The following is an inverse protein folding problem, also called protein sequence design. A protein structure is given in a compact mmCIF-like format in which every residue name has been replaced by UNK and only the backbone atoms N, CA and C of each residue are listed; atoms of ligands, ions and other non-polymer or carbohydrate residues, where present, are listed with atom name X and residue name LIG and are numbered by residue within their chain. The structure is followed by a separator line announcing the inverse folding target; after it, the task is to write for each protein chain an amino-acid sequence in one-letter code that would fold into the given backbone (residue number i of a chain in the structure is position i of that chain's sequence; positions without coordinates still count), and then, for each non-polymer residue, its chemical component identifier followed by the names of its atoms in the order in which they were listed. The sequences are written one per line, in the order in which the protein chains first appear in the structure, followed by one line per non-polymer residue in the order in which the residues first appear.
data_IF_717023777428
#
_entry.id   IF_717023777428
#
_cell.length_a   1.000
_cell.length_b   1.000
_cell.length_c   1.000
_cell.angle_alpha   90.00
_cell.angle_beta   90.00
_cell.angle_gamma   90.00
#
_symmetry.space_group_name_H-M   'P 1'
#
loop_
_entity.id
_entity.type
_entity.pdbx_description
1 polymer ?
#
# COMPACT_ATOMS: atom_id res chain seq x y z
N UNK A 1 7.52 19.34 0.52
CA UNK A 1 7.83 19.90 -0.97
C UNK A 1 6.29 19.41 -1.42
N UNK A 2 5.82 20.64 -1.83
CA UNK A 2 4.39 20.20 -2.91
C UNK A 2 5.19 19.34 -4.11
N UNK A 3 4.20 18.17 -4.14
CA UNK A 3 4.71 17.47 -5.77
C UNK A 3 3.40 18.57 -6.69
N UNK A 4 4.05 18.77 -7.65
CA UNK A 4 3.32 19.85 -8.67
C UNK A 4 2.87 18.66 -9.66
N UNK A 5 1.83 18.88 -10.26
CA UNK A 5 1.23 18.05 -11.23
C UNK A 5 1.75 17.83 -12.69
N UNK A 6 3.20 18.97 -12.39
CA UNK A 6 3.94 18.48 -13.90
C UNK A 6 4.97 17.66 -13.46
N UNK A 7 5.60 17.43 -12.42
CA UNK A 7 5.96 16.72 -11.93
C UNK A 7 5.80 15.03 -11.95
N UNK A 8 4.16 15.38 -11.78
CA UNK A 8 4.14 13.58 -11.65
C UNK A 8 3.78 13.17 -13.14
N UNK A 9 2.98 14.03 -13.75
CA UNK A 9 2.81 13.67 -15.44
C UNK A 9 4.33 13.88 -16.45
N UNK A 10 5.57 14.44 -15.66
CA UNK A 10 6.74 13.93 -16.46
C UNK A 10 6.69 13.00 -15.76
N UNK A 11 6.48 12.56 -14.43
CA UNK A 11 6.95 10.62 -14.55
C UNK A 11 6.24 9.91 -15.23
N UNK A 12 4.95 10.24 -15.42
CA UNK A 12 4.27 9.46 -16.54
C UNK A 12 4.47 9.26 -17.75
N UNK A 13 5.90 10.29 -18.48
CA UNK A 13 6.46 10.36 -19.35
C UNK A 13 7.73 9.20 -19.62
N UNK A 14 8.12 8.40 -18.27
CA UNK A 14 9.35 7.32 -18.19
C UNK A 14 8.82 6.47 -19.52
N UNK A 15 7.97 6.11 -19.71
CA UNK A 15 7.21 5.49 -20.44
C UNK A 15 7.54 5.31 -21.97
N UNK A 16 7.51 6.15 -22.46
CA UNK A 16 7.57 6.47 -23.41
C UNK A 16 9.06 6.12 -24.10
N UNK A 17 10.10 5.72 -23.68
CA UNK A 17 11.31 5.51 -23.80
C UNK A 17 11.22 3.62 -23.46
N UNK A 18 10.05 3.37 -23.20
CA UNK A 18 10.11 1.78 -23.30
C UNK A 18 9.42 1.19 -25.20
N UNK A 19 9.02 2.37 -25.01
CA UNK A 19 8.47 1.45 -26.80
C UNK A 19 9.37 1.33 -27.90
N UNK A 20 10.56 1.67 -27.32
CA UNK A 20 11.62 1.53 -28.49
C UNK A 20 12.71 -0.03 -27.99
N UNK A 21 12.60 -0.44 -27.27
CA UNK A 21 13.36 -1.78 -26.75
C UNK A 21 12.25 -3.26 -26.84
N UNK A 22 11.77 -3.91 -28.19
CA UNK A 22 11.34 -4.90 -27.76
C UNK A 22 12.16 -5.89 -26.70
N UNK A 23 11.28 -6.21 -26.01
CA UNK A 23 11.68 -7.95 -24.96
C UNK A 23 10.29 -8.39 -25.08
N UNK A 24 10.33 -9.43 -25.52
CA UNK A 24 9.26 -10.85 -25.41
C UNK A 24 8.98 -10.68 -23.68
N UNK A 25 8.34 -10.27 -23.15
CA UNK A 25 8.71 -10.30 -21.23
C UNK A 25 7.71 -11.56 -21.10
N UNK A 26 6.74 -12.04 -22.19
CA UNK A 26 6.10 -13.55 -21.80
C UNK A 26 7.03 -14.62 -21.25
N UNK A 27 8.27 -14.40 -21.60
CA UNK A 27 9.23 -15.69 -21.23
C UNK A 27 10.22 -15.29 -20.31
N UNK A 28 10.07 -14.33 -19.90
CA UNK A 28 11.15 -13.68 -18.47
C UNK A 28 10.77 -14.53 -17.20
N UNK A 29 11.43 -15.06 -16.38
CA UNK A 29 11.13 -15.17 -15.24
C UNK A 29 10.62 -14.41 -14.36
N UNK A 30 9.90 -14.73 -13.43
CA UNK A 30 9.54 -14.48 -12.34
C UNK A 30 10.32 -12.97 -11.71
N UNK A 31 10.01 -11.82 -11.68
CA UNK A 31 11.22 -11.03 -10.74
C UNK A 31 10.14 -10.91 -9.62
N UNK A 32 11.28 -11.25 -8.75
CA UNK A 32 10.71 -11.26 -7.25
C UNK A 32 9.89 -9.60 -6.36
N UNK A 33 9.16 -9.46 -6.08
CA UNK A 33 8.63 -8.40 -5.96
C UNK A 33 8.13 -7.22 -6.85
N UNK A 34 8.32 -7.58 -8.41
CA UNK A 34 7.08 -7.07 -9.26
C UNK A 34 6.08 -7.30 -9.59
N UNK A 35 5.38 -6.15 -9.07
CA UNK A 35 3.94 -6.48 -8.95
C UNK A 35 3.98 -6.40 -10.59
N UNK A 36 3.87 -5.71 -11.22
CA UNK A 36 3.63 -5.69 -13.00
C UNK A 36 4.10 -7.10 -13.86
N UNK A 37 5.11 -7.43 -13.53
CA UNK A 37 5.69 -8.46 -14.06
C UNK A 37 5.06 -10.04 -13.86
N UNK A 38 4.85 -9.78 -12.50
CA UNK A 38 3.79 -10.73 -12.03
C UNK A 38 2.24 -10.87 -12.85
N UNK A 39 1.84 -9.67 -12.76
CA UNK A 39 0.69 -9.33 -13.22
C UNK A 39 0.44 -9.61 -15.17
N UNK A 40 1.48 -9.86 -15.51
CA UNK A 40 1.86 -9.97 -17.12
C UNK A 40 1.76 -12.03 -16.95
N UNK A 41 2.00 -12.63 -16.13
CA UNK A 41 2.08 -13.87 -16.29
C UNK A 41 0.93 -14.24 -16.17
N UNK A 42 0.82 -15.35 -17.22
CA UNK A 42 -0.84 -15.71 -17.78
C UNK A 42 -0.92 -17.03 -16.80
N UNK A 43 -1.57 -17.14 -16.43
CA UNK A 43 -2.18 -18.80 -15.58
C UNK A 43 -3.74 -19.27 -16.15
N UNK A 44 -3.58 -20.23 -16.61
CA UNK A 44 -4.99 -21.34 -16.91
C UNK A 44 -6.25 -21.01 -15.64
N UNK A 45 -5.79 -21.40 -14.83
CA UNK A 45 -7.04 -20.94 -13.56
C UNK A 45 -7.17 -19.29 -13.48
N UNK A 46 -8.51 -19.01 -14.47
CA UNK A 46 -8.87 -17.99 -13.57
C UNK A 46 -9.36 -17.78 -12.31
N UNK A 47 -9.66 -18.20 -11.70
CA UNK A 47 -9.56 -17.92 -9.89
C UNK A 47 -8.53 -17.47 -8.87
N UNK A 48 -7.32 -17.68 -10.14
CA UNK A 48 -5.91 -17.21 -9.15
C UNK A 48 -5.90 -15.86 -9.25
N UNK A 49 -5.93 -15.55 -8.49
CA UNK A 49 -6.02 -14.35 -7.74
C UNK A 49 -4.29 -13.55 -7.75
N UNK A 50 -3.88 -12.51 -8.02
CA UNK A 50 -2.71 -11.50 -7.65
C UNK A 50 -2.29 -10.62 -6.70
N UNK A 51 -1.68 -11.43 -6.04
CA UNK A 51 -1.13 -10.43 -4.70
C UNK A 51 -1.01 -8.94 -5.33
N UNK A 52 -0.92 -7.45 -4.36
CA UNK A 52 -0.58 -6.24 -4.98
C UNK A 52 0.02 -5.72 -3.69
N UNK A 53 -0.49 -5.59 -2.77
CA UNK A 53 0.59 -5.38 -1.60
C UNK A 53 0.24 -6.61 -0.73
N UNK A 54 1.13 -6.35 0.72
CA UNK A 54 0.72 -7.94 1.45
C UNK A 54 -0.59 -7.91 1.95
N UNK A 55 -0.08 -9.37 2.30
CA UNK A 55 -1.27 -9.91 2.88
C UNK A 55 -1.36 -10.28 4.24
N UNK A 56 -1.79 -10.12 4.79
CA UNK A 56 -1.67 -9.81 6.48
C UNK A 56 -2.51 -10.23 7.61
N UNK A 57 -2.63 -11.00 8.82
CA UNK A 57 -3.37 -10.71 9.69
C UNK A 57 -2.79 -10.84 11.06
N UNK A 58 -2.55 -9.70 11.65
CA UNK A 58 -2.24 -9.43 13.08
C UNK A 58 -2.89 -9.41 14.49
N UNK A 59 -2.31 -9.75 15.66
CA UNK A 59 -3.18 -9.01 16.63
C UNK A 59 -2.25 -8.21 17.11
N UNK A 60 -2.63 -6.97 17.65
CA UNK A 60 -2.20 -5.32 17.81
C UNK A 60 -2.75 -4.94 19.25
N UNK A 61 -1.60 -4.27 19.42
CA UNK A 61 -1.90 -3.41 20.62
C UNK A 61 -1.36 -1.82 20.26
N UNK A 62 -1.79 -0.66 20.22
CA UNK A 62 -1.79 0.64 20.47
C UNK A 62 -1.54 1.40 21.57
N UNK A 63 -0.39 1.98 21.76
CA UNK A 63 -0.26 2.94 22.57
C UNK A 63 -1.49 4.27 22.66
N UNK A 64 -2.03 4.18 22.02
CA UNK A 64 -3.16 5.12 22.14
C UNK A 64 -4.03 5.25 21.33
N UNK A 65 -6.16 4.76 21.58
CA UNK A 65 -6.80 4.58 20.55
C UNK A 65 -7.78 5.98 20.65
N UNK A 66 -7.79 6.55 19.53
CA UNK A 66 -8.38 7.65 19.11
C UNK A 66 -9.96 7.56 18.91
N UNK A 67 -10.67 7.57 20.58
CA UNK A 67 -11.64 7.57 20.90
C UNK A 67 -12.48 9.10 20.35
N UNK A 68 -12.05 10.02 20.16
CA UNK A 68 -12.30 11.37 20.01
C UNK A 68 -12.81 11.32 18.72
N UNK A 69 -12.08 11.07 17.82
CA UNK A 69 -13.07 10.48 16.25
C UNK A 69 -14.00 9.39 16.17
N UNK A 70 -14.20 8.95 17.03
CA UNK A 70 -14.86 7.70 16.70
C UNK A 70 -16.73 7.87 17.83
N UNK A 71 -16.42 9.12 18.07
CA UNK A 71 -17.00 9.63 19.59
C UNK A 71 -18.56 9.23 19.10
N UNK A 72 -18.96 9.14 18.17
CA UNK A 72 -20.54 9.01 17.42
C UNK A 72 -20.98 7.53 17.71
N UNK A 73 -19.85 6.79 17.50
CA UNK A 73 -20.23 5.47 18.35
C UNK A 73 -20.55 4.95 19.85
N UNK A 74 -21.47 4.20 19.87
CA UNK A 74 -22.15 3.73 21.07
C UNK A 74 -21.05 2.90 22.27
N UNK A 75 -20.22 2.44 21.39
CA UNK A 75 -19.12 1.58 22.16
C UNK A 75 -17.89 2.38 22.16
N UNK A 76 -18.06 3.17 21.58
CA UNK A 76 -16.30 4.39 21.47
C UNK A 76 -15.91 4.51 22.94
N UNK A 77 -16.42 4.67 24.08
CA UNK A 77 -16.03 5.01 25.29
C UNK A 77 -15.50 3.64 26.12
N UNK A 78 -15.68 2.05 25.77
CA UNK A 78 -15.14 1.09 25.76
C UNK A 78 -14.29 0.28 24.90
N UNK A 79 -14.11 1.14 24.09
CA UNK A 79 -12.98 1.00 22.77
C UNK A 79 -11.27 0.65 23.22
N UNK A 80 -10.95 -0.48 23.35
CA UNK A 80 -9.73 -1.14 23.74
C UNK A 80 -8.12 -1.10 22.92
N UNK A 81 -7.48 -0.79 23.38
CA UNK A 81 -6.51 -0.66 22.71
C UNK A 81 -5.85 -1.95 22.04
N UNK A 82 -6.02 -2.88 22.43
CA UNK A 82 -5.76 -4.45 21.77
C UNK A 82 -6.76 -4.53 20.02
N UNK A 83 -6.35 -4.51 18.93
CA UNK A 83 -7.25 -4.79 18.58
C UNK A 83 -5.75 -5.87 17.27
N UNK A 84 -6.95 -6.94 16.10
CA UNK A 84 -6.84 -7.52 15.48
C UNK A 84 -6.75 -6.49 13.82
N UNK A 85 -5.55 -6.21 13.52
CA UNK A 85 -5.38 -5.72 12.17
C UNK A 85 -4.83 -6.36 11.36
N UNK A 86 -5.82 -6.25 10.21
CA UNK A 86 -5.20 -7.05 8.90
C UNK A 86 -5.84 -6.36 7.45
N UNK A 87 -4.83 -6.82 6.46
CA UNK A 87 -4.90 -6.38 5.26
C UNK A 87 -5.41 -7.44 4.19
N UNK A 88 -5.93 -7.15 3.13
CA UNK A 88 -6.25 -8.08 1.93
C UNK A 88 -5.72 -6.93 0.59
N UNK A 89 -5.02 -7.28 -0.12
CA UNK A 89 -4.79 -7.03 -1.34
C UNK A 89 -4.23 -7.95 -3.09
N UNK A 90 -5.30 -7.26 -3.68
CA UNK A 90 -5.42 -8.32 -4.80
C UNK A 90 -5.28 -7.01 -6.24
N UNK A 91 -4.66 -7.71 -6.87
CA UNK A 91 -4.85 -7.13 -8.65
C UNK A 91 -4.64 -8.00 -9.74
N UNK A 92 -5.91 -7.30 -10.79
CA UNK A 92 -6.41 -7.76 -11.84
C UNK A 92 -6.17 -7.37 -12.86
N UNK A 93 -5.59 -8.10 -13.22
CA UNK A 93 -5.12 -7.75 -14.99
C UNK A 93 -6.45 -7.82 -16.00
N UNK A 94 -6.54 -6.62 -16.57
CA UNK A 94 -7.59 -5.91 -17.48
C UNK A 94 -7.50 -6.26 -18.59
N UNK A 95 -6.06 -5.99 -19.17
CA UNK A 95 -6.18 -5.58 -20.39
C UNK A 95 -4.59 -5.88 -20.36
N UNK A 96 -3.93 -7.08 -20.82
CA UNK A 96 -2.33 -6.79 -21.02
C UNK A 96 -2.30 -6.74 -22.45
N UNK A 97 -0.86 -5.99 -22.48
CA UNK A 97 -0.74 -5.63 -24.23
C UNK A 97 -0.63 -4.28 -24.82
N UNK A 98 -1.61 -3.89 -23.54
CA UNK A 98 -2.61 -2.19 -23.97
C UNK A 98 -1.84 -1.10 -24.89
N UNK A 99 -0.31 -1.08 -24.63
CA UNK A 99 0.62 -0.18 -24.98
C UNK A 99 1.50 -1.36 -25.02
N UNK A 100 1.96 -2.56 -25.85
CA UNK A 100 2.67 -3.38 -25.87
C UNK A 100 3.01 -4.33 -24.41
N UNK A 101 3.95 -5.04 -25.36
CA UNK A 101 4.10 -6.84 -24.74
C UNK A 101 4.12 -6.73 -23.23
N UNK A 102 4.64 -5.43 -22.76
CA UNK A 102 5.22 -5.27 -21.48
C UNK A 102 4.63 -4.33 -20.31
N UNK A 103 3.68 -4.17 -21.14
CA UNK A 103 2.19 -2.91 -20.55
C UNK A 103 0.79 -3.65 -20.25
N UNK A 104 0.10 -3.64 -19.22
CA UNK A 104 -1.20 -3.76 -18.81
C UNK A 104 -1.98 -2.53 -18.34
N UNK A 105 -3.16 -2.93 -18.80
CA UNK A 105 -4.19 -2.26 -17.57
C UNK A 105 -4.72 -2.91 -16.62
N UNK A 106 -4.54 -2.20 -15.40
CA UNK A 106 -4.94 -2.78 -14.25
C UNK A 106 -5.71 -2.04 -13.24
N UNK A 107 -6.28 -3.17 -12.24
CA UNK A 107 -6.88 -2.78 -11.32
C UNK A 107 -6.31 -3.29 -10.13
N UNK A 108 -6.17 -2.67 -8.80
CA UNK A 108 -6.39 -3.67 -7.50
C UNK A 108 -7.22 -2.96 -6.48
N UNK A 109 -7.49 -3.98 -5.46
CA UNK A 109 -8.16 -3.19 -4.50
C UNK A 109 -7.29 -3.51 -2.96
N UNK A 110 -6.92 -3.18 -2.07
CA UNK A 110 -6.36 -2.71 -1.14
C UNK A 110 -7.45 -2.51 0.48
N UNK A 111 -7.63 -3.89 1.06
CA UNK A 111 -8.49 -3.46 2.36
C UNK A 111 -7.54 -3.46 3.88
N UNK A 112 -7.49 -2.42 4.73
CA UNK A 112 -6.93 -2.70 5.81
C UNK A 112 -8.27 -2.34 7.10
N UNK A 113 -8.33 -3.34 8.09
CA UNK A 113 -9.47 -3.43 8.56
C UNK A 113 -8.77 -3.62 9.94
N UNK A 114 -9.34 -3.06 11.25
CA UNK A 114 -8.95 -2.84 12.72
C UNK A 114 -10.20 -3.14 13.71
N UNK A 115 -10.34 -4.23 14.27
CA UNK A 115 -11.09 -5.38 14.52
C UNK A 115 -11.20 -5.25 15.71
N UNK A 116 -12.06 -4.88 17.17
CA UNK A 116 -12.31 -4.58 18.23
C UNK A 116 -12.49 -6.38 19.01
N UNK A 117 -11.70 -7.32 18.23
CA UNK A 117 -12.14 -9.19 18.21
C UNK A 117 -12.23 -9.05 19.68
N UNK A 118 -11.29 -9.01 20.85
CA UNK A 118 -11.65 -9.12 21.69
C UNK A 118 -12.26 -8.22 23.24
N UNK A 119 -12.86 -7.38 22.67
CA UNK A 119 -14.39 -6.27 23.27
C UNK A 119 -15.86 -6.98 23.12
N UNK A 120 -15.72 -8.29 23.44
CA UNK A 120 -16.81 -8.50 23.25
C UNK A 120 -17.70 -8.59 24.49
N UNK A 121 -17.68 -7.49 25.16
CA UNK A 121 -18.98 -6.46 25.47
C UNK A 121 -19.23 -5.76 25.21
N UNK A 122 -18.47 -5.58 23.61
CA UNK A 122 -19.66 -4.47 22.34
C UNK A 122 -19.58 -5.64 21.14
N UNK A 123 -19.78 -6.35 21.44
CA UNK A 123 -20.00 -7.57 20.69
C UNK A 123 -19.11 -7.17 19.51
N UNK A 124 -17.71 -7.29 19.77
CA UNK A 124 -16.25 -7.08 19.25
C UNK A 124 -16.47 -6.69 17.64
N UNK A 125 -16.95 -5.02 17.71
CA UNK A 125 -17.38 -4.24 16.92
C UNK A 125 -15.76 -3.92 15.63
N UNK A 126 -15.95 -4.07 14.38
CA UNK A 126 -14.85 -3.08 13.31
C UNK A 126 -14.84 -1.69 13.86
N UNK A 127 -13.63 -1.24 14.29
CA UNK A 127 -13.72 0.30 14.25
C UNK A 127 -13.83 1.09 13.18
N UNK A 128 -12.87 0.87 12.02
CA UNK A 128 -12.57 1.25 11.05
C UNK A 128 -12.50 -0.23 10.23
N UNK A 129 -12.50 0.48 8.78
CA UNK A 129 -11.83 0.05 7.34
C UNK A 129 -11.45 0.79 6.38
N UNK A 130 -10.84 0.48 5.67
CA UNK A 130 -10.18 1.56 4.47
C UNK A 130 -10.23 0.82 3.32
N UNK A 131 -10.59 1.45 2.45
CA UNK A 131 -11.39 0.32 1.03
C UNK A 131 -10.55 1.42 -0.35
N UNK A 132 -9.16 0.99 -0.47
CA UNK A 132 -8.35 1.00 -1.51
C UNK A 132 -8.17 0.36 -2.97
N UNK A 133 -9.10 1.33 -3.87
CA UNK A 133 -9.62 0.56 -5.14
C UNK A 133 -8.44 1.57 -5.87
N UNK A 134 -8.05 0.66 -6.82
CA UNK A 134 -7.31 1.82 -7.86
C UNK A 134 -7.40 0.85 -9.25
N UNK A 135 -7.21 1.81 -10.20
CA UNK A 135 -6.98 1.66 -12.09
C UNK A 135 -5.52 2.54 -12.53
N UNK A 136 -4.70 1.49 -13.21
CA UNK A 136 -3.84 2.12 -13.71
C UNK A 136 -3.08 1.36 -14.48
N UNK A 137 -2.22 2.07 -15.27
CA UNK A 137 -1.08 1.39 -16.32
C UNK A 137 -0.01 1.60 -15.89
N UNK A 138 -0.20 -0.18 -16.35
CA UNK A 138 1.62 -0.45 -15.68
C UNK A 138 2.42 -1.13 -16.63
N UNK A 139 3.74 -0.93 -16.58
CA UNK A 139 4.67 -1.52 -17.28
C UNK A 139 5.98 -1.82 -16.94
N UNK A 140 6.37 -3.50 -17.09
CA UNK A 140 7.43 -4.28 -16.63
C UNK A 140 8.70 -3.62 -17.39
N UNK A 141 9.66 -3.20 -16.64
CA UNK A 141 10.79 -2.46 -16.93
C UNK A 141 12.14 -3.31 -17.13
N UNK A 142 13.20 -2.75 -17.89
CA UNK A 142 14.53 -3.56 -17.10
C UNK A 142 15.90 -2.48 -17.23
N UNK A 143 15.32 -0.73 -16.78
CA UNK A 143 16.12 0.01 -16.86
C UNK A 143 17.33 -0.09 -15.88
N UNK A 144 18.45 -0.05 -15.96
CA UNK A 144 19.19 -0.58 -15.30
C UNK A 144 19.92 1.42 -15.19
N UNK A 145 20.52 1.16 -13.96
CA UNK A 145 21.36 3.02 -13.22
C UNK A 145 22.19 2.63 -11.75
N UNK A 146 23.45 2.14 -12.08
CA UNK A 146 24.39 2.66 -10.80
C UNK A 146 23.92 1.02 -9.87
N UNK A 147 23.89 0.24 -10.82
CA UNK A 147 23.86 -1.02 -10.16
C UNK A 147 21.96 -1.54 -9.68
N UNK A 148 20.96 -0.30 -9.51
CA UNK A 148 19.57 -0.82 -9.67
C UNK A 148 19.22 -1.07 -11.14
N UNK A 149 18.23 -1.80 -10.89
CA UNK A 149 17.34 -2.33 -12.58
C UNK A 149 15.88 -1.52 -11.95
N UNK A 150 15.40 -0.44 -12.33
CA UNK A 150 13.53 -0.17 -12.25
C UNK A 150 13.14 -1.22 -13.24
N UNK A 151 11.91 -2.06 -12.42
CA UNK A 151 11.59 -2.60 -12.86
C UNK A 151 9.76 -2.59 -12.66
N UNK A 152 9.28 -1.58 -12.00
CA UNK A 152 8.15 -1.12 -12.61
C UNK A 152 7.96 0.31 -12.61
N UNK A 153 6.65 0.82 -13.71
CA UNK A 153 6.30 1.89 -13.61
C UNK A 153 5.18 1.39 -13.71
N UNK A 154 4.40 2.41 -12.75
CA UNK A 154 2.20 2.66 -12.68
C UNK A 154 2.49 3.60 -12.47
N UNK A 155 1.50 4.08 -13.85
CA UNK A 155 0.71 5.51 -12.93
C UNK A 155 -1.09 5.04 -13.29
N UNK A 156 -1.78 5.54 -12.22
CA UNK A 156 -3.08 5.57 -11.86
C UNK A 156 -4.25 6.22 -11.26
N UNK A 157 -5.16 6.39 -10.88
CA UNK A 157 -6.18 6.67 -9.69
C UNK A 157 -6.27 6.00 -9.08
N UNK A 158 -6.63 6.42 -7.88
CA UNK A 158 -6.31 5.81 -6.71
C UNK A 158 -7.32 6.50 -5.85
N UNK A 159 -8.72 5.86 -5.33
CA UNK A 159 -9.62 6.04 -4.36
C UNK A 159 -8.84 5.34 -2.96
N UNK A 160 -9.35 5.79 -1.90
CA UNK A 160 -9.14 5.78 -0.92
C UNK A 160 -9.86 5.80 0.48
N UNK A 161 -11.09 5.25 0.99
CA UNK A 161 -12.20 6.18 1.88
C UNK A 161 -12.48 4.84 2.72
N UNK A 162 -13.06 5.05 4.19
CA UNK A 162 -13.17 4.18 5.05
C UNK A 162 -15.16 3.76 5.12
N UNK A 163 -15.73 4.25 3.94
CA UNK A 163 -17.00 3.82 3.35
C UNK A 163 -17.87 4.19 5.22
N UNK A 164 -18.08 5.10 5.96
CA UNK A 164 -18.22 5.59 7.02
C UNK A 164 -19.52 6.56 6.21
N UNK A 165 -20.43 6.84 6.87
CA UNK A 165 -21.68 8.02 6.77
C UNK A 165 -20.51 9.38 7.80
N UNK A 166 -21.56 10.49 8.08
CA UNK A 166 -20.66 11.66 9.14
C UNK A 166 -21.34 10.85 10.26
N UNK A 167 -20.30 11.86 11.18
CA UNK A 167 -18.99 12.50 11.00
C UNK A 167 -18.20 11.74 10.78
N UNK A 168 -18.18 10.18 11.03
CA UNK A 168 -16.62 9.58 10.87
C UNK A 168 -16.51 9.51 9.24
N UNK A 169 -16.54 9.87 8.29
CA UNK A 169 -17.19 9.96 6.84
C UNK A 169 -15.25 9.92 6.76
N UNK A 170 -14.35 9.43 6.07
CA UNK A 170 -13.03 9.70 5.73
C UNK A 170 -12.63 9.52 4.52
N UNK A 171 -12.60 10.08 3.46
CA UNK A 171 -11.85 10.11 2.09
C UNK A 171 -11.18 11.07 1.31
N UNK A 172 -10.52 10.33 0.21
CA UNK A 172 -9.50 11.14 -0.58
C UNK A 172 -9.87 10.70 -1.85
N UNK A 173 -9.08 11.11 -2.73
CA UNK A 173 -8.57 11.17 -4.08
C UNK A 173 -7.41 10.99 -4.72
N UNK A 174 -6.60 10.36 -5.39
CA UNK A 174 -5.14 10.65 -5.84
C UNK A 174 -4.90 10.51 -7.36
N UNK A 175 -4.28 11.04 -8.03
CA UNK A 175 -3.40 10.60 -9.35
C UNK A 175 -2.22 10.34 -8.73
N UNK A 176 -1.48 8.90 -9.07
CA UNK A 176 -0.46 8.76 -8.67
C UNK A 176 0.37 7.98 -9.97
N UNK A 177 2.10 7.79 -8.85
CA UNK A 177 3.11 6.91 -9.85
C UNK A 177 3.64 6.03 -8.59
N UNK A 178 3.94 5.17 -9.20
CA UNK A 178 4.37 4.33 -8.56
C UNK A 178 5.81 3.01 -8.97
N UNK A 179 7.06 3.87 -8.77
CA UNK A 179 8.22 3.55 -9.15
C UNK A 179 8.93 2.12 -8.25
N UNK A 180 9.14 1.18 -8.82
CA UNK A 180 9.88 -0.35 -8.18
C UNK A 180 11.46 -0.74 -8.82
N UNK A 181 12.04 0.05 -8.06
CA UNK A 181 13.55 -0.23 -8.18
C UNK A 181 14.42 -1.77 -7.18
N UNK A 182 15.27 -2.02 -8.35
CA UNK A 182 15.81 -3.45 -7.12
C UNK A 182 17.67 -3.21 -7.12
N UNK A 183 18.47 -3.51 -6.24
CA UNK A 183 19.67 -4.13 -6.34
C UNK A 183 19.91 -5.11 -5.54
N UNK A 184 20.41 -6.44 -6.00
CA UNK A 184 20.37 -7.35 -4.93
C UNK A 184 19.59 -7.88 -4.27
N UNK A 185 19.85 -7.85 -2.37
CA UNK A 185 18.94 -7.80 -1.80
C UNK A 185 18.19 -6.41 -1.45
N UNK A 186 18.01 -5.61 -2.04
CA UNK A 186 17.45 -4.13 -1.71
C UNK A 186 16.08 -4.13 -2.49
N UNK A 187 14.92 -3.46 -2.04
CA UNK A 187 14.28 -3.60 -3.02
C UNK A 187 13.62 -1.51 -2.50
N UNK A 188 12.93 -0.94 -3.41
CA UNK A 188 13.04 0.35 -3.24
C UNK A 188 11.46 0.98 -4.45
N UNK A 189 10.58 1.22 -3.31
CA UNK A 189 9.32 1.82 -3.80
C UNK A 189 8.99 3.31 -3.51
N UNK A 190 8.77 4.16 -4.51
CA UNK A 190 8.55 5.32 -4.27
C UNK A 190 7.37 5.36 -5.29
N UNK A 191 6.13 6.21 -4.53
CA UNK A 191 5.07 6.04 -4.80
C UNK A 191 4.33 7.76 -4.36
N UNK A 192 5.28 8.39 -5.61
CA UNK A 192 4.33 9.91 -5.44
C UNK A 192 2.79 9.83 -5.90
N UNK A 193 2.07 11.06 -5.31
CA UNK A 193 0.49 11.20 -5.44
C UNK A 193 0.47 13.08 -5.75
N UNK A 194 -0.75 12.93 -6.50
CA UNK A 194 -1.38 14.20 -6.37
C UNK A 194 -3.03 14.16 -6.03
N UNK A 195 -3.40 15.06 -4.97
CA UNK A 195 -4.41 14.84 -4.91
C UNK A 195 -5.74 15.78 -6.02
N UNK A 196 -6.87 14.92 -6.30
CA UNK A 196 -7.33 15.58 -7.37
C UNK A 196 -8.94 15.00 -6.54
N UNK A 197 -10.55 15.90 -7.13
CA UNK A 197 -11.80 15.48 -6.28
C UNK A 197 -12.05 16.45 -5.29
N UNK A 198 -12.58 16.03 -4.46
CA UNK A 198 -13.27 16.74 -3.07
C UNK A 198 -12.22 15.95 -1.98
N UNK A 199 -12.27 16.55 -0.86
CA UNK A 199 -11.34 16.37 0.72
C UNK A 199 -12.72 17.11 1.90
N UNK A 200 -13.61 17.31 1.44
CA UNK A 200 -14.33 17.51 2.50
C UNK A 200 -14.56 17.26 4.01
N UNK A 201 -14.77 15.63 3.90
CA UNK A 201 -14.41 15.12 4.88
C UNK A 201 -12.49 15.19 5.65
N UNK A 202 -12.22 15.73 4.92
CA UNK A 202 -10.48 15.84 5.60
C UNK A 202 -9.69 16.70 4.82
N UNK A 203 -10.10 18.20 4.96
CA UNK A 203 -9.20 19.03 3.89
C UNK A 203 -8.36 18.75 4.03
N UNK A 204 -7.53 18.64 5.37
CA UNK A 204 -5.70 18.56 5.85
C UNK A 204 -5.42 17.58 5.83
N UNK A 205 -5.90 16.35 4.99
CA UNK A 205 -5.25 15.59 5.00
C UNK A 205 -3.56 15.12 4.48
N UNK A 206 -3.77 16.29 3.63
CA UNK A 206 -2.35 16.22 3.19
C UNK A 206 -1.07 16.65 3.82
N UNK A 207 -1.67 17.22 5.15
CA UNK A 207 -0.89 17.55 6.23
C UNK A 207 -0.12 16.77 7.07
N UNK A 208 -0.96 15.68 6.98
CA UNK A 208 -0.26 14.20 7.43
C UNK A 208 0.25 12.97 6.74
N UNK A 209 -0.70 12.87 5.87
CA UNK A 209 -0.12 12.41 4.25
C UNK A 209 1.07 12.57 3.57
N UNK A 210 1.05 13.71 3.69
CA UNK A 210 2.37 14.51 2.71
C UNK A 210 1.75 13.95 1.43
N UNK A 211 2.67 13.90 0.47
CA UNK A 211 2.74 14.04 -1.17
C UNK A 211 3.41 12.01 -1.91
N UNK A 212 3.93 11.71 -0.88
CA UNK A 212 4.52 10.73 -1.48
C UNK A 212 4.25 9.38 -0.01
N UNK A 213 4.54 7.89 -0.52
CA UNK A 213 5.20 6.87 0.21
C UNK A 213 6.39 6.72 -0.23
N UNK A 214 7.31 5.91 0.57
CA UNK A 214 8.48 5.46 0.06
C UNK A 214 8.56 4.17 0.29
N UNK A 215 8.60 3.14 0.20
CA UNK A 215 9.18 1.75 0.71
C UNK A 215 10.57 1.31 0.67
N UNK A 216 10.91 0.66 1.72
CA UNK A 216 12.28 0.14 1.66
C UNK A 216 11.74 -1.55 1.34
N UNK A 217 12.63 -2.63 1.07
CA UNK A 217 12.84 -4.07 1.36
C UNK A 217 14.24 -4.14 1.27
N UNK A 218 14.42 -4.92 2.58
CA UNK A 218 16.17 -5.30 2.31
C UNK A 218 15.44 -7.37 2.70
N UNK A 219 16.27 -8.41 1.76
CA UNK A 219 16.32 -9.94 2.30
C UNK A 219 17.44 -9.96 3.03
N UNK A 220 17.20 -10.66 3.97
CA UNK A 220 18.45 -11.47 4.66
C UNK A 220 18.35 -12.57 4.95
N UNK A 221 19.10 -13.29 4.05
CA UNK A 221 18.54 -15.03 3.81
C UNK A 221 17.36 -15.01 3.29
N UNK A 222 15.76 -16.01 4.73
CA UNK A 222 15.05 -15.94 4.42
C UNK A 222 13.89 -14.76 4.91
N UNK A 223 14.69 -14.20 5.77
CA UNK A 223 14.46 -13.49 6.43
C UNK A 223 13.67 -11.78 5.76
N UNK A 224 12.62 -10.82 5.62
CA UNK A 224 12.39 -9.29 4.87
C UNK A 224 12.04 -8.82 5.67
N UNK A 225 13.19 -7.79 5.61
CA UNK A 225 13.11 -6.91 6.47
C UNK A 225 12.42 -5.57 6.05
N UNK A 226 11.46 -4.75 6.27
CA UNK A 226 10.35 -4.17 5.54
C UNK A 226 10.43 -2.73 6.56
N UNK A 227 10.45 -1.30 5.44
CA UNK A 227 10.51 -0.01 6.12
C UNK A 227 9.18 0.51 4.88
N UNK A 228 7.74 1.04 5.58
CA UNK A 228 7.28 1.84 4.55
C UNK A 228 6.89 3.55 5.22
N UNK A 229 6.85 4.57 4.51
CA UNK A 229 6.42 5.46 5.51
C UNK A 229 5.98 6.34 4.25
N UNK A 230 5.04 7.92 4.89
CA UNK A 230 5.01 9.01 4.32
C UNK A 230 5.80 10.05 5.66
N UNK A 231 6.07 11.13 4.45
CA UNK A 231 6.28 12.53 5.41
C UNK A 231 6.23 14.12 4.61
N UNK A 232 5.14 14.50 5.60
CA UNK A 232 5.67 16.26 4.66
C UNK A 232 6.22 17.08 5.42
N UNK A 233 7.06 16.83 4.71
CA UNK A 233 8.85 18.17 5.05
C UNK A 233 8.05 19.78 5.32
N UNK A 234 7.12 19.88 5.04
CA UNK A 234 6.35 21.00 5.10
C UNK A 234 5.77 21.42 6.38
N UNK A 235 5.30 20.31 7.27
CA UNK A 235 4.63 20.30 8.16
C UNK A 235 5.32 19.61 9.43
N UNK A 236 6.40 18.66 8.84
CA UNK A 236 6.85 17.88 10.15
C UNK A 236 6.47 16.98 10.86
N UNK A 237 5.12 16.59 9.99
CA UNK A 237 4.02 15.05 10.03
C UNK A 237 4.31 13.92 9.43
N UNK A 238 3.92 12.99 9.56
CA UNK A 238 4.42 11.40 8.71
C UNK A 238 4.15 10.52 9.80
N UNK A 239 4.08 9.42 9.08
CA UNK A 239 4.11 7.82 10.24
C UNK A 239 5.22 7.00 9.16
N UNK A 240 5.64 6.29 9.88
CA UNK A 240 6.19 4.59 9.81
C UNK A 240 5.73 3.76 10.48
N UNK A 241 6.12 2.51 8.99
CA UNK A 241 5.99 1.17 9.59
C UNK A 241 7.36 0.41 9.20
N UNK A 242 7.58 -0.18 10.76
CA UNK A 242 9.00 -1.06 10.11
C UNK A 242 7.78 -2.55 10.36
N UNK A 243 8.75 -3.81 9.29
CA UNK A 243 8.03 -5.03 9.63
C UNK A 243 9.29 -6.01 9.29
N UNK A 244 9.10 -7.22 9.84
CA UNK A 244 10.29 -8.31 9.84
C UNK A 244 9.15 -9.74 9.86
N UNK A 245 9.62 -10.44 8.52
CA UNK A 245 9.00 -11.52 8.43
C UNK A 245 10.08 -12.57 7.97
N UNK A 246 9.43 -13.59 8.33
CA UNK A 246 10.36 -14.85 8.04
C UNK A 246 9.43 -16.09 7.87
N UNK A 247 9.69 -16.97 6.75
CA UNK A 247 8.87 -18.15 6.30
C UNK A 247 8.56 -19.41 7.18
N UNK A 248 7.12 -19.62 7.61
CA UNK A 248 6.74 -20.90 8.66
C UNK A 248 6.73 -21.88 7.39
N UNK A 249 5.73 -21.72 6.08
CA UNK A 249 5.83 -22.70 5.31
C UNK A 249 5.72 -22.10 3.97
N UNK A 250 5.78 -22.82 2.65
CA UNK A 250 6.23 -22.08 1.31
C UNK A 250 4.60 -20.86 1.18
N UNK A 251 3.70 -20.63 1.63
CA UNK A 251 3.02 -19.96 1.67
C UNK A 251 2.03 -18.69 2.63
N UNK A 252 3.16 -19.36 4.28
CA UNK A 252 2.71 -18.93 4.95
C UNK A 252 3.63 -18.25 6.03
N UNK A 253 3.83 -16.82 6.50
CA UNK A 253 5.02 -16.12 7.06
C UNK A 253 4.50 -15.93 8.43
N UNK A 254 5.60 -15.84 9.47
CA UNK A 254 5.75 -14.89 10.71
C UNK A 254 5.91 -13.56 10.28
N UNK A 255 5.14 -12.64 10.90
CA UNK A 255 4.88 -11.61 10.58
C UNK A 255 5.11 -10.59 11.54
N UNK A 256 5.54 -9.70 12.19
CA UNK A 256 5.80 -8.51 13.45
C UNK A 256 5.80 -7.22 12.89
N UNK A 257 5.30 -6.39 13.12
CA UNK A 257 5.08 -5.16 12.39
C UNK A 257 5.11 -3.98 14.10
N UNK A 258 5.87 -3.12 13.41
CA UNK A 258 5.52 -1.67 14.78
C UNK A 258 5.41 -0.37 13.10
N UNK A 259 4.22 0.17 13.69
CA UNK A 259 3.82 1.09 12.73
C UNK A 259 3.78 2.63 13.88
N UNK A 260 4.35 3.78 14.01
CA UNK A 260 4.47 4.78 14.45
C UNK A 260 4.40 6.05 13.77
N UNK A 261 3.25 7.25 14.02
CA UNK A 261 3.22 8.38 13.54
C UNK A 261 1.37 8.41 13.13
N UNK A 262 1.30 9.61 12.12
CA UNK A 262 0.34 9.90 11.96
C UNK A 262 -0.64 9.18 10.49
N UNK A 263 -1.91 8.56 10.27
CA UNK A 263 -2.33 8.26 9.09
C UNK A 263 -2.11 6.64 8.90
N UNK A 264 -2.35 6.22 10.18
CA UNK A 264 -2.38 4.41 10.31
C UNK A 264 -3.47 4.28 9.63
N UNK A 265 -4.49 4.96 9.73
CA UNK A 265 -5.50 4.83 8.88
C UNK A 265 -6.87 5.70 8.83
N UNK A 266 -7.56 5.73 8.01
CA UNK A 266 -8.47 6.78 7.65
C UNK A 266 -8.78 8.02 8.62
N UNK A 267 -9.36 7.25 9.86
CA UNK A 267 -10.07 7.87 10.80
C UNK A 267 -9.25 8.58 11.58
N UNK A 268 -7.67 7.59 11.75
CA UNK A 268 -6.41 8.19 12.83
C UNK A 268 -5.75 9.19 11.72
N UNK A 269 -6.35 9.63 10.43
CA UNK A 269 -5.04 10.23 10.07
C UNK A 269 -4.30 11.25 10.20
N UNK A 270 -4.89 11.98 11.17
CA UNK A 270 -4.76 13.53 12.13
C UNK A 270 -4.33 13.03 13.65
N UNK A 271 -4.08 11.57 13.94
CA UNK A 271 -4.09 11.22 15.30
C UNK A 271 -2.43 10.40 15.35
N UNK A 272 -1.58 10.62 16.05
CA UNK A 272 -0.27 10.10 16.49
C UNK A 272 -0.65 8.82 17.42
N UNK A 273 0.07 7.70 16.39
CA UNK A 273 -0.30 6.60 17.85
C UNK A 273 1.29 5.40 16.98
N UNK A 274 1.60 4.95 18.39
CA UNK A 274 2.81 3.88 18.06
C UNK A 274 1.92 2.29 17.99
N UNK A 275 1.97 1.12 16.95
CA UNK A 275 1.09 0.34 17.37
C UNK A 275 2.01 -1.07 16.97
N UNK A 276 2.23 -2.05 17.82
CA UNK A 276 2.70 -3.23 17.53
C UNK A 276 1.76 -4.04 17.28
N UNK A 277 2.48 -5.53 16.42
CA UNK A 277 1.36 -6.55 15.90
C UNK A 277 2.78 -7.37 15.66
N UNK A 278 1.83 -8.85 15.72
CA UNK A 278 2.49 -9.95 15.61
C UNK A 278 0.96 -11.24 15.00
N UNK A 279 1.62 -11.63 14.23
CA UNK A 279 0.36 -12.76 12.80
C UNK A 279 1.63 -13.36 11.76
N UNK A 280 0.50 -13.26 11.10
CA UNK A 280 0.83 -14.24 10.08
C UNK A 280 1.05 -13.53 8.71
N UNK A 281 1.34 -13.87 7.58
CA UNK A 281 1.72 -12.76 5.72
C UNK A 281 1.64 -13.83 5.02
N UNK A 282 0.70 -13.91 3.63
CA UNK A 282 1.05 -14.54 2.86
C UNK A 282 2.13 -14.11 1.74
N UNK A 283 2.18 -12.77 1.40
CA UNK A 283 3.06 -12.35 0.54
C UNK A 283 3.77 -11.18 1.45
N UNK A 284 5.13 -10.87 1.24
CA UNK A 284 5.71 -9.54 1.59
C UNK A 284 6.30 -8.77 0.27
N UNK A 285 7.24 -7.73 0.46
CA UNK A 285 7.84 -6.75 -0.73
C UNK A 285 8.29 -7.47 -1.76
N UNK A 286 8.87 -9.17 -1.83
CA UNK A 286 9.59 -9.31 -2.96
C UNK A 286 8.59 -10.78 -2.85
#
# INVERSE_FOLDING_TARGET
MRISLACLVALCALPAGVMAQDASVHDKPAVRGSIIANLLQDHDNPFLLYPYESNYLLYTWTSDLNKEAIRSYDWAENARKDEVKFQLSLAFPLWRGILGDNSLLGASYTQKSWWQLSNSKESAPFRETNYEPQLFLGFATDYQFAGWTLRDIEMGYNHDSNGRSDPTSRSWNRLYARLMAQNGNWLVEVKPWYVVGNTDDNPDITKYMGYYRLKVGYQLGEAILSAQGQYNWNTGYGGAELGVSYPITKHVRAYTQIYSGYGESLIDYNFNQTRVGVGLMLNDLF
#
